data_IF_685399518938
#
_entry.id   IF_685399518938
#
_cell.length_a   1.000
_cell.length_b   1.000
_cell.length_c   1.000
_cell.angle_alpha   90.00
_cell.angle_beta   90.00
_cell.angle_gamma   90.00
#
_symmetry.space_group_name_H-M   'P 1'
#
loop_
_entity.id
_entity.type
_entity.pdbx_description
1 polymer ?
#
# COMPACT_ATOMS: atom_id res chain seq x y z
N UNK A 1 -10.87 31.44 7.77
CA UNK A 1 -11.65 29.84 8.06
C UNK A 1 -10.04 29.13 8.08
N UNK A 2 -9.73 28.73 9.68
CA UNK A 2 -8.50 28.25 9.65
C UNK A 2 -9.03 26.51 9.18
N UNK A 3 -7.93 26.74 8.16
CA UNK A 3 -7.91 24.99 7.46
C UNK A 3 -7.29 24.32 8.70
N UNK A 4 -7.61 23.51 9.61
CA UNK A 4 -7.25 22.41 10.52
C UNK A 4 -7.09 21.03 9.38
N UNK A 5 -5.65 21.44 8.72
CA UNK A 5 -5.26 20.32 8.37
C UNK A 5 -5.28 19.14 9.26
N UNK A 6 -5.94 18.13 8.96
CA UNK A 6 -5.98 17.06 9.97
C UNK A 6 -4.94 16.13 9.26
N UNK A 7 -4.05 15.79 10.17
CA UNK A 7 -2.97 15.16 9.93
C UNK A 7 -3.00 13.84 10.57
N UNK A 8 -3.42 12.64 9.53
CA UNK A 8 -3.54 11.32 9.88
C UNK A 8 -2.63 10.55 10.65
N UNK A 9 -1.39 10.85 10.29
CA UNK A 9 -0.13 10.02 11.35
C UNK A 9 0.41 11.29 11.87
N UNK A 10 0.28 10.58 13.00
CA UNK A 10 1.12 11.30 14.16
C UNK A 10 2.76 10.66 14.52
N UNK A 11 3.44 10.80 15.28
CA UNK A 11 4.58 11.03 15.68
C UNK A 11 5.23 9.58 16.06
N UNK A 12 4.28 8.59 16.21
CA UNK A 12 4.39 7.60 16.36
C UNK A 12 4.08 6.42 15.41
N UNK A 13 3.17 6.88 14.29
CA UNK A 13 2.85 6.56 12.99
C UNK A 13 4.56 6.21 12.46
N UNK A 14 4.63 4.32 11.55
CA UNK A 14 5.65 4.79 10.61
C UNK A 14 5.00 5.46 9.34
N UNK A 15 6.56 5.49 8.51
CA UNK A 15 6.10 6.07 7.05
C UNK A 15 5.52 5.35 6.02
N UNK A 16 4.66 6.65 5.37
CA UNK A 16 3.64 5.77 4.54
C UNK A 16 4.08 5.12 3.17
N UNK A 17 5.57 4.98 3.26
CA UNK A 17 6.02 4.02 2.43
C UNK A 17 7.84 3.48 3.07
N UNK A 18 8.35 2.96 2.62
CA UNK A 18 9.40 2.62 2.76
C UNK A 18 10.44 2.04 1.54
N UNK A 19 11.90 2.51 1.24
CA UNK A 19 12.73 2.06 0.44
C UNK A 19 13.53 1.13 0.67
N UNK A 20 13.70 0.04 -0.02
CA UNK A 20 14.37 -0.88 -0.01
C UNK A 20 15.74 -1.09 -0.91
N UNK A 21 16.82 -0.99 -0.99
CA UNK A 21 18.05 -0.89 -2.00
C UNK A 21 17.62 0.43 -2.97
N UNK A 22 17.50 1.17 -2.21
CA UNK A 22 17.23 2.41 -3.89
C UNK A 22 18.62 2.37 -4.29
N UNK A 23 19.47 2.20 -3.95
CA UNK A 23 20.75 2.53 -4.99
C UNK A 23 20.97 1.14 -5.88
N UNK A 24 20.25 -0.08 -5.91
CA UNK A 24 19.92 -0.96 -6.58
C UNK A 24 19.88 -0.20 -8.20
N UNK A 25 21.15 -0.61 -9.04
CA UNK A 25 21.39 -1.14 -10.30
C UNK A 25 20.77 -1.85 -11.43
N UNK A 26 19.69 -2.85 -11.37
CA UNK A 26 18.86 -3.45 -11.89
C UNK A 26 17.94 -2.62 -13.01
N UNK A 27 17.34 -2.81 -14.43
CA UNK A 27 16.62 -2.14 -14.79
C UNK A 27 15.21 -2.28 -14.48
N UNK A 28 14.60 -2.12 -13.12
CA UNK A 28 13.63 -2.89 -12.85
C UNK A 28 13.41 -1.77 -11.77
N UNK A 29 11.89 -1.19 -11.31
CA UNK A 29 11.46 -1.00 -9.59
C UNK A 29 10.55 -2.02 -9.91
N UNK A 30 10.83 -2.60 -8.07
CA UNK A 30 9.67 -3.45 -7.82
C UNK A 30 8.67 -2.96 -6.95
N UNK A 31 7.46 -2.97 -6.70
CA UNK A 31 6.66 -1.87 -5.68
C UNK A 31 5.66 -3.40 -5.16
N UNK A 32 5.49 -3.37 -3.85
CA UNK A 32 4.24 -4.37 -3.18
C UNK A 32 3.36 -3.22 -2.64
N UNK A 33 2.57 -2.97 -2.91
CA UNK A 33 1.29 -1.89 -2.75
C UNK A 33 0.81 -2.45 -1.16
N UNK A 34 0.42 -4.05 -0.97
CA UNK A 34 -0.11 -4.30 0.15
C UNK A 34 0.50 -5.05 1.06
N UNK A 35 2.15 -4.01 1.54
CA UNK A 35 3.33 -4.57 1.72
C UNK A 35 3.11 -4.93 3.65
N UNK A 36 1.91 -4.42 4.53
CA UNK A 36 1.48 -3.86 5.81
C UNK A 36 0.30 -3.87 6.07
N UNK A 37 0.46 -4.34 6.88
CA UNK A 37 -1.49 -4.87 7.74
C UNK A 37 -1.24 -3.28 8.82
N UNK A 38 -0.64 -2.34 8.97
CA UNK A 38 -0.55 -1.01 9.50
C UNK A 38 -1.57 -0.48 9.70
N UNK A 39 -2.34 -0.05 10.93
CA UNK A 39 -3.29 1.38 11.07
C UNK A 39 -3.01 2.55 10.93
N UNK A 40 -3.21 3.61 11.39
CA UNK A 40 -2.80 4.57 11.65
C UNK A 40 -3.24 4.58 13.11
N UNK A 41 -2.45 5.63 13.97
CA UNK A 41 -3.25 5.59 15.37
C UNK A 41 -4.18 6.06 15.57
N UNK A 42 -4.58 7.81 15.00
CA UNK A 42 -5.93 8.12 14.63
C UNK A 42 -7.14 7.40 14.18
N UNK A 43 -7.13 6.09 13.32
CA UNK A 43 -8.01 5.41 13.10
C UNK A 43 -8.81 4.18 13.87
N UNK A 44 -7.74 3.87 14.56
CA UNK A 44 -8.28 2.65 16.62
C UNK A 44 -8.36 1.53 15.42
N UNK A 45 -7.43 1.24 15.03
CA UNK A 45 -7.64 -0.19 14.18
C UNK A 45 -8.96 -0.35 13.53
N UNK A 46 -9.67 0.50 12.59
CA UNK A 46 -10.66 0.69 11.99
C UNK A 46 -11.77 -0.14 12.79
N UNK A 47 -11.64 -0.46 13.71
CA UNK A 47 -12.76 -1.41 14.60
C UNK A 47 -12.99 -2.60 14.72
N UNK A 48 -11.24 -3.19 13.92
CA UNK A 48 -10.70 -4.44 13.52
C UNK A 48 -10.13 -5.13 15.09
N UNK A 49 -10.49 -6.22 15.57
CA UNK A 49 -9.58 -7.44 16.24
C UNK A 49 -7.88 -7.21 15.63
N UNK A 50 -7.07 -7.51 16.00
CA UNK A 50 -5.62 -9.24 15.64
C UNK A 50 -5.86 -9.76 14.76
N UNK A 51 -7.38 -10.37 14.90
CA UNK A 51 -7.34 -11.44 14.22
C UNK A 51 -7.95 -11.09 12.40
N UNK A 52 -8.48 -10.06 12.49
CA UNK A 52 -9.06 -10.08 10.75
C UNK A 52 -7.65 -8.98 10.24
N UNK A 53 -7.04 -8.30 10.57
CA UNK A 53 -5.43 -7.65 11.17
C UNK A 53 -4.67 -8.61 10.09
N UNK A 54 -4.42 -9.62 10.85
CA UNK A 54 -3.65 -10.57 10.43
C UNK A 54 -3.93 -11.33 9.40
N UNK A 55 -4.97 -10.98 8.51
CA UNK A 55 -6.00 -11.92 7.39
C UNK A 55 -5.23 -11.19 6.22
N UNK A 56 -5.69 -11.64 4.88
CA UNK A 56 -5.34 -10.92 3.29
C UNK A 56 -6.35 -9.95 3.37
N UNK A 57 -7.46 -9.62 3.65
CA UNK A 57 -8.20 -8.76 3.82
C UNK A 57 -7.57 -7.26 4.21
N UNK A 58 -6.18 -7.21 5.26
CA UNK A 58 -5.69 -6.42 5.43
C UNK A 58 -4.25 -6.07 4.65
N UNK A 59 -3.65 -6.95 4.18
CA UNK A 59 -2.35 -7.15 3.26
C UNK A 59 -2.31 -8.04 2.35
N UNK A 60 -1.18 -8.28 2.15
CA UNK A 60 -0.63 -9.41 1.18
C UNK A 60 0.29 -10.51 1.83
N UNK A 61 -0.43 -11.19 2.62
CA UNK A 61 0.86 -12.12 2.92
C UNK A 61 1.88 -12.72 2.63
N UNK A 62 3.01 -12.58 3.23
CA UNK A 62 4.24 -13.25 2.70
C UNK A 62 4.88 -12.02 1.35
N UNK A 63 3.95 -11.03 0.75
CA UNK A 63 4.66 -10.41 -0.49
C UNK A 63 5.61 -9.35 -0.31
N UNK A 64 5.98 -8.56 1.16
CA UNK A 64 6.49 -8.17 1.32
C UNK A 64 8.16 -8.50 1.71
N UNK A 65 8.19 -9.95 1.68
CA UNK A 65 9.25 -10.43 2.18
C UNK A 65 9.77 -11.11 0.66
N UNK A 66 8.79 -11.25 -0.27
CA UNK A 66 9.46 -11.65 -1.31
C UNK A 66 10.12 -10.29 -1.74
N UNK A 67 9.47 -9.25 -1.70
CA UNK A 67 9.54 -8.29 -2.84
C UNK A 67 11.11 -7.99 -2.12
N UNK A 68 11.25 -8.02 -0.95
CA UNK A 68 12.90 -7.89 -0.35
C UNK A 68 13.78 -8.23 -0.67
N UNK A 69 13.66 -10.12 -0.98
CA UNK A 69 14.27 -10.99 -1.12
C UNK A 69 14.50 -10.99 -2.99
N UNK A 70 13.46 -10.89 -3.46
CA UNK A 70 14.12 -10.54 -4.84
C UNK A 70 14.68 -8.95 -5.05
N UNK A 71 14.18 -8.02 -4.66
CA UNK A 71 15.14 -6.75 -5.00
C UNK A 71 16.37 -6.68 -4.41
N UNK A 72 17.28 -7.62 -3.15
CA UNK A 72 18.57 -8.18 -2.83
C UNK A 72 19.11 -9.31 -4.13
N UNK A 73 18.38 -9.73 -4.59
CA UNK A 73 19.03 -11.14 -5.71
C UNK A 73 19.00 -10.25 -6.77
N UNK A 74 18.25 -9.31 -7.39
CA UNK A 74 18.28 -8.93 -8.79
C UNK A 74 18.76 -7.23 -8.29
N UNK A 75 19.51 -6.65 -7.40
CA UNK A 75 20.02 -5.96 -6.90
C UNK A 75 19.05 -4.34 -7.64
N UNK A 76 17.81 -4.52 -7.19
CA UNK A 76 16.55 -3.57 -7.62
C UNK A 76 15.94 -2.66 -6.73
N UNK A 77 16.28 -1.42 -6.90
CA UNK A 77 15.05 -0.90 -5.91
C UNK A 77 14.01 -1.18 -5.81
N UNK A 78 13.16 -0.79 -4.25
CA UNK A 78 11.57 -1.63 -4.59
C UNK A 78 11.20 -0.27 -3.25
N UNK A 79 10.12 -0.38 -3.66
CA UNK A 79 9.21 0.71 -2.81
C UNK A 79 7.68 -0.50 -2.31
N UNK A 80 7.71 -0.14 -1.19
CA UNK A 80 6.87 -0.86 -0.23
C UNK A 80 5.87 0.07 0.84
N UNK A 81 4.08 -0.29 0.40
CA UNK A 81 3.39 0.05 0.77
C UNK A 81 3.39 -0.41 2.75
N UNK A 82 3.30 0.99 3.64
CA UNK A 82 3.36 1.33 5.02
C UNK A 82 2.48 0.71 5.84
N UNK A 83 1.38 1.22 4.89
CA UNK A 83 -0.02 1.17 5.71
C UNK A 83 -1.21 -0.09 4.78
N UNK A 84 -1.74 -0.69 5.63
CA UNK A 84 -2.85 -1.75 5.35
C UNK A 84 -3.67 -1.05 4.13
N UNK A 85 -4.00 -2.06 2.88
CA UNK A 85 -4.81 -1.27 2.38
C UNK A 85 -6.32 -1.31 2.26
N UNK A 86 -6.49 -1.81 3.96
CA UNK A 86 -7.95 -0.97 4.31
C UNK A 86 -8.47 0.38 4.57
N UNK A 87 -7.07 1.03 5.15
CA UNK A 87 -6.94 2.61 5.38
C UNK A 87 -7.10 3.34 3.96
N UNK A 88 -6.57 2.88 3.13
CA UNK A 88 -6.94 3.25 1.39
C UNK A 88 -5.79 2.29 0.65
N UNK A 89 -6.50 1.59 -0.01
CA UNK A 89 -5.99 0.87 -1.16
C UNK A 89 -5.46 1.45 -2.66
N UNK A 90 -3.52 1.12 -2.49
CA UNK A 90 -2.96 2.17 -3.22
C UNK A 90 -2.90 1.34 -4.30
N UNK A 91 -3.72 -0.04 -4.39
CA UNK A 91 -3.93 -0.45 -6.30
C UNK A 91 -5.04 -0.41 -6.18
N UNK A 92 -6.08 0.67 -5.86
CA UNK A 92 -6.86 1.72 -6.54
C UNK A 92 -7.04 2.78 -6.92
N UNK A 93 -7.84 3.17 -8.14
CA UNK A 93 -7.74 4.92 -8.46
C UNK A 93 -8.34 5.30 -7.38
N UNK A 94 -7.88 6.71 -6.93
CA UNK A 94 -9.01 7.53 -5.95
C UNK A 94 -10.56 7.37 -6.97
N UNK A 95 -10.78 7.85 -5.63
CA UNK A 95 -12.83 7.31 -5.81
C UNK A 95 -13.38 5.92 -6.41
N UNK A 96 -12.35 5.37 -6.53
CA UNK A 96 -12.74 3.95 -6.97
C UNK A 96 -13.72 3.75 -5.16
N UNK A 97 -15.16 2.76 -5.97
CA UNK A 97 -15.62 2.42 -4.32
C UNK A 97 -15.22 1.47 -3.40
N UNK A 98 -13.93 0.54 -4.15
CA UNK A 98 -12.54 -0.16 -3.18
C UNK A 98 -11.72 0.44 -3.44
N UNK A 99 -11.27 1.86 -2.97
CA UNK A 99 -10.22 2.25 -2.56
C UNK A 99 -10.13 1.76 -1.16
N UNK A 100 -11.60 2.44 -0.21
CA UNK A 100 -11.66 2.73 1.04
C UNK A 100 -13.15 1.92 1.15
N UNK A 101 -12.40 0.26 1.36
CA UNK A 101 -13.21 -1.02 1.39
C UNK A 101 -14.51 -0.84 2.32
N UNK A 102 -15.27 -0.52 2.77
CA UNK A 102 -16.78 -0.68 3.71
C UNK A 102 -16.64 -2.55 4.08
N UNK A 103 -16.62 -3.23 3.11
CA UNK A 103 -16.43 -4.63 3.09
C UNK A 103 -15.69 -5.87 2.37
N UNK A 104 -14.54 -6.70 3.31
CA UNK A 104 -13.71 -7.06 2.09
C UNK A 104 -14.32 -8.81 2.81
N UNK A 105 -14.33 -9.31 1.89
CA UNK A 105 -14.21 -11.15 1.58
C UNK A 105 -14.94 -11.53 3.02
N UNK A 106 -16.67 -10.45 3.18
CA UNK A 106 -17.75 -10.72 3.96
C UNK A 106 -17.35 -10.31 5.08
N UNK A 107 -16.02 -9.72 6.00
CA UNK A 107 -15.99 -8.60 6.63
C UNK A 107 -16.47 -7.45 6.54
N UNK A 108 -17.07 -6.92 7.28
CA UNK A 108 -17.81 -5.19 7.54
C UNK A 108 -16.19 -5.11 8.11
N UNK A 109 -16.20 -3.53 7.73
CA UNK A 109 -14.87 -2.60 8.48
C UNK A 109 -15.24 -1.42 9.02
N UNK A 110 -15.70 -1.48 10.42
CA UNK A 110 -16.53 -0.71 11.22
C UNK A 110 -16.24 1.12 10.56
N UNK A 111 -14.91 0.97 10.57
CA UNK A 111 -13.86 2.43 10.42
C UNK A 111 -13.56 3.05 9.48
N UNK A 112 -14.71 2.05 7.97
CA UNK A 112 -14.98 2.71 6.81
C UNK A 112 -16.25 2.78 6.44
N UNK A 113 -17.17 2.72 7.51
CA UNK A 113 -18.58 2.84 7.27
C UNK A 113 -18.65 4.47 7.30
N UNK A 114 -19.54 5.03 6.57
CA UNK A 114 -19.80 6.76 5.93
C UNK A 114 -18.68 7.20 6.05
N UNK A 115 -17.81 7.33 5.69
CA UNK A 115 -16.32 7.99 5.29
C UNK A 115 -16.53 8.99 4.31
N UNK A 116 -16.28 10.18 4.81
CA UNK A 116 -16.86 11.38 4.39
C UNK A 116 -15.72 11.64 3.56
N UNK A 117 -15.81 12.93 2.49
CA UNK A 117 -15.01 13.45 1.19
C UNK A 117 -13.65 13.95 2.46
N UNK A 118 -13.88 14.61 3.59
CA UNK A 118 -12.50 15.14 4.28
C UNK A 118 -11.39 13.89 4.47
N UNK A 119 -12.34 13.22 5.45
CA UNK A 119 -11.50 12.00 5.62
C UNK A 119 -11.01 10.83 4.60
N UNK A 120 -11.65 10.54 3.78
CA UNK A 120 -11.32 9.96 2.62
C UNK A 120 -9.68 11.23 1.86
N UNK A 121 -9.90 12.11 1.70
CA UNK A 121 -8.71 13.02 1.42
C UNK A 121 -7.60 12.91 2.11
N UNK A 122 -8.00 12.83 3.41
CA UNK A 122 -6.76 13.15 4.44
C UNK A 122 -6.17 11.45 4.00
N UNK A 123 -6.81 10.38 3.87
CA UNK A 123 -5.92 9.44 3.76
C UNK A 123 -5.02 9.39 2.31
N UNK A 124 -5.90 9.55 1.50
CA UNK A 124 -5.00 9.79 0.14
C UNK A 124 -3.90 10.59 -0.04
N UNK A 125 -4.16 11.90 0.94
CA UNK A 125 -2.93 12.61 1.52
C UNK A 125 -2.21 12.13 2.44
N UNK A 126 -2.11 11.47 3.23
CA UNK A 126 -1.22 11.10 3.97
C UNK A 126 -0.81 9.16 3.85
N UNK A 127 -0.88 8.41 3.10
CA UNK A 127 -0.90 7.43 2.34
C UNK A 127 -0.50 7.29 0.95
N UNK A 128 -1.53 7.53 0.01
CA UNK A 128 -1.97 7.22 -1.18
C UNK A 128 -0.77 7.69 -1.40
N UNK A 129 -1.01 8.95 -1.80
CA UNK A 129 0.29 9.93 -2.73
C UNK A 129 1.72 9.72 -2.29
N UNK A 130 1.90 9.38 -1.16
CA UNK A 130 3.35 9.84 -0.88
C UNK A 130 4.31 8.52 -1.30
N UNK A 131 3.09 7.48 -1.39
CA UNK A 131 3.50 6.01 -1.97
C UNK A 131 3.97 5.88 -3.37
N UNK A 132 2.92 6.69 -4.04
CA UNK A 132 2.64 6.73 -5.76
C UNK A 132 4.04 8.02 -6.29
N UNK A 133 3.81 9.13 -5.58
CA UNK A 133 5.34 9.64 -5.41
C UNK A 133 6.51 8.96 -4.96
N UNK A 134 6.77 8.24 -4.63
CA UNK A 134 7.79 7.09 -4.14
C UNK A 134 8.51 6.47 -5.66
N UNK A 135 7.50 5.69 -5.97
CA UNK A 135 7.38 4.94 -7.23
C UNK A 135 7.78 6.00 -8.20
N UNK A 136 7.36 6.74 -8.67
CA UNK A 136 6.99 8.08 -9.22
C UNK A 136 8.96 8.27 -9.03
N UNK A 137 9.45 8.80 -8.33
CA UNK A 137 10.72 9.30 -8.08
C UNK A 137 11.71 7.73 -8.49
N UNK A 138 11.48 6.76 -7.61
CA UNK A 138 12.67 5.33 -8.31
C UNK A 138 12.24 5.54 -9.85
N UNK A 139 11.21 5.22 -10.51
CA UNK A 139 11.28 5.07 -11.41
C UNK A 139 11.79 6.13 -12.92
N UNK A 140 11.62 7.12 -12.39
CA UNK A 140 12.39 8.80 -12.66
C UNK A 140 13.91 8.38 -12.90
N UNK A 141 14.27 8.09 -11.16
CA UNK A 141 16.31 8.13 -10.91
C UNK A 141 16.45 6.78 -12.00
N UNK A 142 15.64 5.28 -12.04
CA UNK A 142 16.16 4.79 -12.84
C UNK A 142 15.88 5.30 -14.53
N UNK A 143 15.58 5.56 -14.70
CA UNK A 143 15.52 6.28 -16.44
C UNK A 143 16.43 6.93 -16.59
N UNK A 144 16.86 8.09 -16.02
CA UNK A 144 18.14 8.90 -15.99
C UNK A 144 19.43 8.39 -15.64
N UNK A 145 19.66 6.92 -15.02
CA UNK A 145 20.78 6.40 -15.01
C UNK A 145 21.10 5.07 -15.48
N UNK A 146 19.60 4.39 -16.45
CA UNK A 146 19.42 3.77 -17.03
C UNK A 146 19.59 3.64 -19.12
N UNK A 147 21.19 4.70 -18.95
CA UNK A 147 21.03 4.87 -20.62
C UNK A 147 19.73 5.38 -21.57
N UNK A 148 19.28 5.38 -21.37
CA UNK A 148 17.75 6.01 -22.02
C UNK A 148 16.76 4.71 -22.15
N UNK A 149 16.85 3.56 -21.24
CA UNK A 149 16.18 2.28 -21.07
C UNK A 149 15.01 2.43 -20.20
N UNK A 150 14.05 2.42 -20.83
CA UNK A 150 12.76 2.63 -19.38
C UNK A 150 13.03 1.55 -18.49
N UNK A 151 12.90 1.52 -17.38
CA UNK A 151 12.72 0.45 -16.86
C UNK A 151 11.42 0.22 -16.14
N UNK A 152 11.61 -1.36 -16.38
CA UNK A 152 10.65 -2.23 -16.08
C UNK A 152 9.50 -2.03 -14.88
N UNK A 153 8.45 -2.04 -14.25
CA UNK A 153 7.62 -1.84 -13.09
C UNK A 153 7.22 -3.22 -12.86
N UNK A 154 7.21 -3.97 -11.77
CA UNK A 154 6.83 -5.36 -11.02
C UNK A 154 6.26 -4.98 -10.04
N UNK A 155 4.82 -5.37 -9.69
CA UNK A 155 4.08 -5.37 -8.80
C UNK A 155 4.18 -6.70 -8.06
N UNK A 156 3.94 -6.61 -6.71
CA UNK A 156 4.27 -8.06 -6.14
C UNK A 156 3.20 -8.23 -5.25
N UNK A 157 2.30 -9.33 -5.44
CA UNK A 157 1.25 -9.64 -4.56
C UNK A 157 0.82 -11.46 -4.47
N UNK A 158 0.22 -11.40 -2.93
CA UNK A 158 0.02 -12.30 -3.09
C UNK A 158 -1.81 -12.58 -3.23
N UNK A 159 -2.31 -13.98 -3.18
CA UNK A 159 -3.33 -14.12 -3.23
C UNK A 159 -3.89 -15.44 -2.82
N UNK A 160 -5.16 -15.48 -2.16
CA UNK A 160 -5.81 -16.15 -1.26
C UNK A 160 -6.58 -17.22 -2.78
N UNK A 161 -6.15 -18.70 -2.29
CA UNK A 161 -6.85 -19.82 -3.00
C UNK A 161 -8.15 -19.64 -3.68
N UNK A 162 -9.12 -18.82 -2.28
CA UNK A 162 -10.88 -18.81 -2.32
C UNK A 162 -10.99 -17.37 -1.88
N UNK A 163 -11.76 -16.64 -2.30
CA UNK A 163 -12.50 -14.86 -1.95
C UNK A 163 -13.73 -15.32 -2.48
N UNK A 164 -14.90 -14.88 -1.42
CA UNK A 164 -16.05 -14.43 -1.23
C UNK A 164 -16.52 -15.99 -1.70
N UNK A 165 -16.16 -17.17 -1.17
CA UNK A 165 -16.44 -18.21 -1.29
C UNK A 165 -16.51 -19.02 -2.95
N UNK A 166 -15.63 -18.18 -3.36
CA UNK A 166 -15.40 -18.41 -5.28
C UNK A 166 -13.90 -19.16 -4.71
N UNK A 167 -13.86 -20.25 -5.31
CA UNK A 167 -11.89 -20.47 -6.03
C UNK A 167 -11.32 -19.98 -7.16
N UNK A 168 -10.45 -19.22 -7.05
CA UNK A 168 -9.57 -18.88 -7.75
C UNK A 168 -9.10 -19.91 -9.15
N UNK A 169 -9.49 -19.67 -9.92
CA UNK A 169 -8.70 -20.28 -11.79
C UNK A 169 -7.23 -19.85 -11.25
N UNK A 170 -6.04 -21.06 -11.36
CA UNK A 170 -4.73 -20.86 -11.52
C UNK A 170 -4.40 -20.85 -12.91
#
# INVERSE_FOLDING_TARGET
MNDVTFNLLGPGDPPPFTLFNPAGQAPVVLVCDHASNTIPAALGQLGLGPAELAQHIAWDIGAAQVTRLLAARLNAPAVLGGYSRLVVDCNRAPGDPTSIAEISDGIVIPGNQNVDDALAEARLNAVFWPYHHAITQALAHRWRHGQGQAPALIAIHSFTPTMNGFERPW
#
